data_IF_648691125022
#
_entry.id   IF_648691125022
#
_cell.length_a   1.000
_cell.length_b   1.000
_cell.length_c   1.000
_cell.angle_alpha   90.00
_cell.angle_beta   90.00
_cell.angle_gamma   90.00
#
_symmetry.space_group_name_H-M   'P 1'
#
loop_
_entity.id
_entity.type
_entity.pdbx_description
1 polymer ?
#
# COMPACT_ATOMS: atom_id res chain seq x y z
N UNK A 1 -0.12 -4.50 2.52
CA UNK A 1 -1.04 -4.66 1.24
C UNK A 1 -0.27 -3.74 0.31
N UNK A 2 -0.73 -3.88 -0.71
CA UNK A 2 0.19 -2.98 -1.85
C UNK A 2 -0.90 -1.98 -1.67
N UNK A 3 0.03 -1.11 -2.78
CA UNK A 3 -0.42 0.43 -2.87
C UNK A 3 -1.74 1.01 -3.53
N UNK A 4 -2.46 0.37 -4.29
CA UNK A 4 -3.73 0.05 -4.29
C UNK A 4 -5.01 0.38 -3.06
N UNK A 5 -4.32 -0.85 -2.17
CA UNK A 5 -5.39 -0.60 -0.94
C UNK A 5 -5.31 0.18 0.12
N UNK A 6 -4.14 0.35 0.20
CA UNK A 6 -3.20 1.29 1.20
C UNK A 6 -3.58 2.77 0.76
N UNK A 7 -3.34 3.17 -0.71
CA UNK A 7 -3.82 4.35 -1.15
C UNK A 7 -5.45 4.52 -1.09
N UNK A 8 -6.12 3.95 -1.44
CA UNK A 8 -7.37 3.49 -1.60
C UNK A 8 -8.12 3.76 -0.08
N UNK A 9 -7.32 3.31 1.20
CA UNK A 9 -7.66 3.40 2.22
C UNK A 9 -7.22 4.88 2.85
N UNK A 10 -6.43 5.44 2.64
CA UNK A 10 -5.98 6.67 2.75
C UNK A 10 -7.11 7.80 1.99
N UNK A 11 -7.51 7.51 0.64
CA UNK A 11 -8.35 8.04 0.16
C UNK A 11 -9.64 8.27 0.81
N UNK A 12 -10.24 7.02 1.09
CA UNK A 12 -11.88 6.91 2.24
C UNK A 12 -11.49 7.51 3.40
N UNK A 13 -10.60 7.56 4.19
CA UNK A 13 -10.16 8.04 5.19
C UNK A 13 -10.35 9.78 4.83
N UNK A 14 -9.66 10.07 4.20
CA UNK A 14 -9.73 11.93 3.54
C UNK A 14 -10.93 11.90 2.81
N UNK A 15 -11.86 11.36 2.39
CA UNK A 15 -13.10 11.60 1.88
C UNK A 15 -14.49 12.07 3.19
N UNK A 16 -13.55 11.53 4.45
CA UNK A 16 -14.48 11.50 5.97
C UNK A 16 -14.14 12.49 6.23
N UNK A 17 -13.18 13.33 6.05
CA UNK A 17 -12.43 14.02 7.03
C UNK A 17 -11.95 15.29 5.52
N UNK A 18 -12.53 16.34 6.07
CA UNK A 18 -12.15 17.79 5.81
C UNK A 18 -11.00 18.68 6.08
N UNK A 19 -10.18 17.94 6.73
CA UNK A 19 -8.61 18.11 7.12
C UNK A 19 -7.59 17.54 6.62
N UNK A 20 -6.98 18.08 5.94
CA UNK A 20 -6.07 17.38 4.89
C UNK A 20 -4.86 16.84 5.98
N UNK A 21 -4.29 17.29 7.06
CA UNK A 21 -3.24 17.48 7.94
C UNK A 21 -3.47 15.31 8.83
N UNK A 22 -4.92 15.96 8.99
CA UNK A 22 -5.46 14.40 9.63
C UNK A 22 -5.46 13.42 8.89
N UNK A 23 -6.27 13.47 7.55
CA UNK A 23 -5.84 12.00 6.69
C UNK A 23 -4.89 12.10 6.34
N UNK A 24 -3.64 12.26 5.94
CA UNK A 24 -2.08 11.83 6.03
C UNK A 24 -1.73 11.26 7.12
N UNK A 25 -1.98 12.15 8.70
CA UNK A 25 -1.23 11.30 9.60
C UNK A 25 -2.43 9.92 9.89
N UNK A 26 -3.52 9.75 9.65
CA UNK A 26 -4.44 8.78 9.86
C UNK A 26 -4.04 8.06 8.29
N UNK A 27 -4.21 8.08 7.47
CA UNK A 27 -4.08 7.43 6.24
C UNK A 27 -2.54 6.54 6.55
N UNK A 28 -0.79 7.16 6.77
CA UNK A 28 0.46 6.59 7.63
C UNK A 28 -0.46 5.86 8.61
N UNK A 29 -1.15 5.70 9.14
CA UNK A 29 -1.66 4.89 10.64
C UNK A 29 -2.57 3.63 9.79
N UNK A 30 -3.41 3.44 8.95
CA UNK A 30 -4.14 3.03 8.19
C UNK A 30 -3.49 1.99 7.56
N UNK A 31 -1.80 2.04 6.94
CA UNK A 31 -1.49 1.54 6.26
C UNK A 31 -0.76 0.55 7.41
N UNK A 32 0.31 0.65 8.44
CA UNK A 32 0.00 -0.07 9.14
C UNK A 32 -0.81 -1.26 10.06
N UNK A 33 -1.80 -0.43 9.94
CA UNK A 33 -3.02 -1.66 10.49
C UNK A 33 -3.29 -2.93 8.97
N UNK A 34 -3.35 -1.99 8.06
CA UNK A 34 -3.64 -3.00 6.82
C UNK A 34 -1.99 -3.92 6.60
N UNK A 35 -1.18 -3.54 6.94
CA UNK A 35 0.10 -4.48 6.89
C UNK A 35 -0.03 -5.71 7.95
N UNK A 36 -0.25 -5.74 8.99
CA UNK A 36 -0.78 -6.42 10.01
C UNK A 36 -1.43 -7.79 9.71
N UNK A 37 -2.42 -7.34 8.37
CA UNK A 37 -3.61 -8.64 7.96
C UNK A 37 -2.23 -9.18 7.12
N UNK A 38 -2.10 -10.40 6.55
CA UNK A 38 -1.38 -11.10 5.47
C UNK A 38 -1.82 -10.84 4.22
N UNK A 39 -0.93 -10.28 3.28
CA UNK A 39 -1.39 -10.32 1.94
C UNK A 39 -0.37 -10.41 0.80
N UNK A 40 0.94 -10.55 1.36
CA UNK A 40 2.23 -10.50 0.49
C UNK A 40 2.06 -12.73 0.14
N UNK A 41 2.79 -12.86 -1.58
CA UNK A 41 2.07 -13.89 -2.11
C UNK A 41 3.00 -14.80 -2.28
N UNK A 42 3.01 -16.16 -2.20
CA UNK A 42 4.33 -17.02 -2.01
C UNK A 42 4.95 -16.96 -3.43
N UNK A 43 3.70 -16.94 -4.45
CA UNK A 43 4.42 -16.90 -5.70
C UNK A 43 4.98 -15.82 -6.29
N UNK A 44 4.38 -14.63 -6.23
CA UNK A 44 5.07 -13.83 -6.05
C UNK A 44 6.93 -13.26 -5.14
N UNK A 45 6.80 -13.95 -4.39
CA UNK A 45 7.86 -14.05 -3.48
C UNK A 45 9.53 -15.05 -4.49
N UNK A 46 8.40 -16.06 -4.72
CA UNK A 46 9.09 -17.13 -5.47
C UNK A 46 9.76 -16.40 -6.86
N UNK A 47 8.98 -15.86 -7.49
CA UNK A 47 9.98 -15.18 -8.92
C UNK A 47 10.42 -14.31 -8.57
N UNK A 48 10.16 -13.31 -7.49
CA UNK A 48 11.31 -12.45 -6.73
C UNK A 48 12.91 -12.84 -6.53
N UNK A 49 12.86 -14.19 -6.10
CA UNK A 49 14.02 -14.93 -5.69
C UNK A 49 14.57 -16.19 -7.03
N UNK A 50 13.33 -15.88 -8.09
CA UNK A 50 14.41 -16.70 -9.06
C UNK A 50 14.88 -15.99 -10.20
N UNK A 51 16.36 -16.27 -10.36
CA UNK A 51 16.81 -15.96 -11.76
C UNK A 51 18.39 -14.99 -11.50
N UNK A 52 18.39 -14.44 -12.46
CA UNK A 52 19.43 -13.52 -12.72
C UNK A 52 19.29 -12.47 -12.61
N UNK A 53 18.42 -11.17 -12.48
CA UNK A 53 18.02 -10.25 -12.36
C UNK A 53 18.22 -10.01 -10.98
N UNK A 54 18.47 -8.81 -10.01
CA UNK A 54 18.70 -8.82 -8.50
C UNK A 54 17.01 -8.36 -8.37
N UNK A 55 17.19 -9.27 -7.09
CA UNK A 55 16.09 -9.10 -6.29
C UNK A 55 15.02 -8.15 -6.22
N UNK A 56 15.68 -6.83 -5.93
CA UNK A 56 15.36 -5.47 -5.84
C UNK A 56 14.78 -4.94 -6.96
N UNK A 57 14.93 -5.01 -7.76
CA UNK A 57 14.49 -4.80 -9.58
C UNK A 57 13.31 -4.95 -9.98
N UNK A 58 12.99 -6.84 -9.47
CA UNK A 58 11.55 -7.38 -9.33
C UNK A 58 10.42 -6.50 -8.25
N UNK A 59 10.74 -6.62 -7.50
CA UNK A 59 10.30 -5.86 -6.65
C UNK A 59 9.75 -4.04 -6.59
N UNK A 60 10.79 -3.68 -6.83
CA UNK A 60 10.85 -2.19 -7.76
C UNK A 60 9.42 -2.18 -8.96
N UNK A 61 9.79 -2.90 -9.95
CA UNK A 61 8.53 -3.61 -10.91
C UNK A 61 7.62 -3.94 -10.75
N UNK A 62 7.66 -4.50 -9.56
CA UNK A 62 6.13 -4.75 -9.03
C UNK A 62 5.25 -3.61 -8.76
N UNK A 63 5.97 -2.84 -7.41
CA UNK A 63 5.67 -1.75 -7.07
C UNK A 63 5.22 -0.35 -8.25
N UNK A 64 6.34 -0.80 -9.20
CA UNK A 64 5.58 0.65 -9.79
C UNK A 64 4.77 0.20 -10.64
N UNK A 65 4.14 -1.38 -10.94
CA UNK A 65 2.68 -1.71 -11.98
C UNK A 65 1.81 -1.33 -10.94
N UNK A 66 1.90 -1.88 -10.00
CA UNK A 66 0.45 -1.67 -8.87
C UNK A 66 0.32 -0.24 -8.88
N UNK A 67 1.51 1.08 -8.42
CA UNK A 67 0.92 2.57 -8.60
C UNK A 67 0.32 2.50 -9.73
N UNK A 68 0.41 1.99 -11.22
CA UNK A 68 -0.53 2.38 -12.59
C UNK A 68 -1.76 2.30 -12.52
N UNK A 69 -1.75 0.45 -11.57
CA UNK A 69 -3.04 0.37 -11.10
C UNK A 69 -3.69 1.29 -10.45
N UNK A 70 -3.66 1.92 -9.51
CA UNK A 70 -3.60 2.74 -8.15
C UNK A 70 -4.65 4.12 -9.20
N UNK A 71 -3.54 4.18 -10.03
CA UNK A 71 -3.39 5.34 -11.09
C UNK A 71 -4.33 5.92 -11.88
N UNK A 72 -4.65 4.36 -12.56
CA UNK A 72 -5.87 4.21 -13.46
C UNK A 72 -7.34 4.00 -12.29
N UNK A 73 -7.35 3.79 -11.81
CA UNK A 73 -8.44 3.56 -10.64
C UNK A 73 -9.17 4.48 -10.02
N UNK A 74 -7.81 5.75 -9.57
CA UNK A 74 -8.21 7.07 -9.52
C UNK A 74 -8.56 7.53 -10.26
N UNK A 75 -8.32 6.97 -11.45
CA UNK A 75 -9.04 8.13 -12.94
C UNK A 75 -10.00 7.78 -13.19
N UNK A 76 -10.64 6.28 -13.09
CA UNK A 76 -11.79 5.65 -13.27
C UNK A 76 -12.78 6.25 -12.08
N UNK A 77 -12.66 6.59 -10.66
CA UNK A 77 -13.26 7.50 -10.22
C UNK A 77 -13.68 8.68 -10.61
N UNK A 78 -12.64 9.41 -11.03
CA UNK A 78 -12.63 10.87 -11.57
C UNK A 78 -13.96 11.01 -12.45
N UNK A 79 -13.26 10.17 -13.54
CA UNK A 79 -14.37 10.50 -15.03
C UNK A 79 -15.45 9.19 -15.00
N UNK A 80 -15.25 8.19 -14.40
CA UNK A 80 -16.89 7.00 -14.36
C UNK A 80 -17.76 7.36 -13.19
N UNK A 81 -16.99 7.66 -12.25
CA UNK A 81 -18.14 7.62 -11.15
C UNK A 81 -17.98 9.29 -10.51
N UNK A 82 -17.65 10.38 -11.28
CA UNK A 82 -17.82 11.38 -10.90
C UNK A 82 -16.87 12.03 -9.26
N UNK A 83 -16.20 10.94 -8.96
CA UNK A 83 -15.44 11.07 -7.68
C UNK A 83 -14.56 12.25 -7.68
N UNK A 84 -14.46 12.99 -7.84
CA UNK A 84 -13.17 14.22 -7.55
C UNK A 84 -12.66 13.98 -6.82
N UNK A 85 -11.31 13.61 -6.45
CA UNK A 85 -10.23 14.06 -5.22
C UNK A 85 -10.24 15.66 -4.24
N UNK A 86 -10.36 15.54 -3.03
CA UNK A 86 -9.99 16.52 -2.71
C UNK A 86 -8.42 16.80 -2.24
N UNK A 87 -8.23 17.72 -1.60
CA UNK A 87 -6.97 17.88 -0.62
C UNK A 87 -6.97 16.66 0.27
N UNK A 88 -8.07 16.64 0.94
CA UNK A 88 -8.12 15.57 2.26
C UNK A 88 -7.55 14.25 2.06
N UNK A 89 -8.75 13.93 0.58
CA UNK A 89 -8.08 12.88 -0.03
C UNK A 89 -6.78 12.15 -0.56
N UNK A 90 -6.33 13.27 -1.04
CA UNK A 90 -5.10 13.26 -2.02
C UNK A 90 -4.08 13.02 -0.82
N UNK A 91 -3.85 13.62 0.45
CA UNK A 91 -3.30 13.65 1.73
C UNK A 91 -3.55 12.52 2.14
N UNK A 92 -4.88 12.19 2.43
CA UNK A 92 -4.85 10.38 2.82
C UNK A 92 -4.01 9.93 1.68
N UNK A 93 -4.17 10.01 0.99
CA UNK A 93 -3.11 8.57 -0.19
C UNK A 93 -2.21 9.11 -0.22
N UNK A 94 -1.12 10.01 0.03
CA UNK A 94 0.05 10.06 0.11
C UNK A 94 0.44 9.43 1.35
N UNK A 95 -0.69 9.66 2.38
CA UNK A 95 -0.14 9.17 3.80
C UNK A 95 -0.14 7.53 3.72
N UNK A 96 -1.54 7.07 2.61
CA UNK A 96 -1.08 5.80 2.75
C UNK A 96 -0.10 5.11 2.24
N UNK A 97 0.57 5.32 1.03
CA UNK A 97 1.51 4.55 0.33
C UNK A 97 2.81 4.99 0.61
N UNK A 98 3.19 6.61 1.22
CA UNK A 98 4.14 6.91 1.78
C UNK A 98 5.26 5.68 2.42
N UNK A 99 4.85 5.06 3.09
CA UNK A 99 5.58 4.20 4.09
C UNK A 99 6.22 2.90 3.14
N UNK A 100 5.79 2.54 1.95
CA UNK A 100 5.92 1.47 1.27
C UNK A 100 7.43 2.33 0.56
N UNK A 101 7.01 2.84 0.01
CA UNK A 101 8.07 4.42 -0.60
C UNK A 101 9.66 4.63 -0.20
N UNK A 102 9.27 5.01 0.95
CA UNK A 102 10.40 5.34 2.65
C UNK A 102 11.07 3.46 2.20
N UNK A 103 10.47 2.76 2.76
CA UNK A 103 10.89 1.30 2.52
C UNK A 103 11.78 0.65 1.29
N UNK A 104 10.94 1.11 0.23
CA UNK A 104 11.16 0.63 -1.54
C UNK A 104 12.49 1.68 -1.77
N UNK A 105 12.62 2.60 -1.72
CA UNK A 105 13.52 3.70 -2.31
C UNK A 105 15.02 3.49 -1.02
N UNK A 106 14.56 3.52 -0.07
CA UNK A 106 16.05 2.79 0.72
C UNK A 106 16.71 1.89 0.15
N UNK A 107 16.24 0.97 -0.09
CA UNK A 107 16.18 -0.53 -0.67
C UNK A 107 16.86 -0.74 -2.38
N UNK A 108 16.00 0.14 -3.29
CA UNK A 108 16.40 0.56 -4.03
C UNK A 108 18.06 1.50 -4.75
N UNK A 109 18.53 2.59 -3.81
CA UNK A 109 19.39 3.67 -3.59
C UNK A 109 20.19 2.84 -2.66
N UNK A 110 20.38 1.70 -2.02
CA UNK A 110 21.20 1.42 -0.80
C UNK A 110 21.42 2.64 -0.33
N UNK A 111 20.88 3.34 0.35
CA UNK A 111 21.21 4.32 1.17
C UNK A 111 21.16 3.96 2.49
N UNK A 112 22.54 4.13 2.83
CA UNK A 112 22.22 3.20 4.32
C UNK A 112 22.82 4.61 5.60
N UNK A 113 21.44 4.44 6.44
CA UNK A 113 21.28 5.09 7.76
C UNK A 113 21.02 4.36 8.72
N UNK A 114 20.83 4.75 9.65
CA UNK A 114 19.99 3.85 10.93
C UNK A 114 18.62 4.15 11.49
N UNK A 115 18.42 5.28 11.13
CA UNK A 115 16.95 5.61 11.51
C UNK A 115 15.73 4.73 10.61
N UNK A 116 16.55 4.86 8.44
CA UNK A 116 15.90 3.91 7.94
C UNK A 116 15.58 2.94 8.28
N UNK A 117 17.34 1.83 8.60
CA UNK A 117 17.15 0.76 9.13
C UNK A 117 16.60 0.11 10.69
N UNK A 118 16.21 0.93 11.53
CA UNK A 118 15.08 1.01 12.48
C UNK A 118 13.81 1.36 12.11
N UNK A 119 13.37 1.85 10.54
CA UNK A 119 12.35 1.91 10.35
C UNK A 119 11.56 0.71 9.12
N UNK A 120 12.95 -0.36 8.60
CA UNK A 120 12.81 -0.86 8.26
C UNK A 120 12.80 -2.08 8.55
N UNK A 121 13.02 -2.09 10.00
CA UNK A 121 13.14 -3.35 11.19
C UNK A 121 11.54 -3.48 11.61
N UNK A 122 11.03 -1.98 11.84
CA UNK A 122 9.56 -1.84 12.54
C UNK A 122 8.52 -2.53 12.19
N UNK A 123 8.84 -1.36 10.15
CA UNK A 123 7.52 -1.95 9.57
C UNK A 123 7.43 -3.49 8.75
N UNK A 124 8.61 -4.08 8.75
CA UNK A 124 8.51 -5.44 8.73
C UNK A 124 8.15 -6.14 9.64
N UNK A 125 8.54 -6.00 10.76
CA UNK A 125 7.68 -5.86 11.93
C UNK A 125 6.37 -5.93 12.55
N UNK A 126 5.56 -5.17 11.62
CA UNK A 126 4.27 -4.87 11.87
C UNK A 126 3.55 -5.66 11.00
N UNK A 127 3.86 -6.64 10.09
CA UNK A 127 3.75 -7.55 8.76
C UNK A 127 2.92 -8.65 10.17
N UNK A 128 3.72 -8.66 10.95
CA UNK A 128 3.33 -10.37 11.98
C UNK A 128 3.21 -10.05 13.32
N UNK A 129 2.44 -8.47 13.98
CA UNK A 129 1.91 -8.11 14.56
C UNK A 129 0.29 -8.99 15.11
N UNK A 130 -0.35 -9.31 14.03
CA UNK A 130 -1.86 -10.09 14.51
C UNK A 130 -1.40 -11.05 13.70
N UNK A 131 -1.20 -11.29 12.81
CA UNK A 131 -0.87 -12.85 11.99
C UNK A 131 0.58 -13.25 11.46
N UNK A 132 1.20 -14.27 12.26
CA UNK A 132 2.26 -15.35 12.22
C UNK A 132 2.59 -14.92 10.50
N UNK A 133 2.23 -15.78 9.87
CA UNK A 133 2.44 -16.15 8.55
C UNK A 133 1.78 -14.81 7.74
N UNK A 134 3.61 -14.11 7.20
CA UNK A 134 3.35 -13.37 6.21
C UNK A 134 2.97 -13.14 4.96
N UNK A 135 3.22 -14.88 4.34
CA UNK A 135 3.00 -15.23 2.82
C UNK A 135 1.75 -16.46 2.79
N UNK A 136 0.81 -16.04 1.83
CA UNK A 136 -0.11 -17.08 1.64
C UNK A 136 -0.49 -17.05 0.07
N UNK A 137 -0.82 -18.06 -0.22
CA UNK A 137 -1.25 -18.75 -1.43
C UNK A 137 -1.61 -17.26 -2.69
N UNK A 138 -1.58 -16.98 -3.58
CA UNK A 138 -1.47 -15.82 -4.33
C UNK A 138 -3.47 -15.79 -4.71
N UNK A 139 -3.81 -16.99 -4.66
CA UNK A 139 -5.95 -17.23 -4.57
C UNK A 139 -5.99 -16.02 -3.38
N UNK A 140 -5.42 -16.41 -2.15
CA UNK A 140 -6.02 -15.94 -0.71
C UNK A 140 -5.26 -14.50 -1.04
N UNK A 141 -4.49 -13.98 -1.04
CA UNK A 141 -3.98 -12.43 -0.44
C UNK A 141 -4.81 -11.81 -1.66
N UNK A 142 -5.02 -12.26 -3.11
CA UNK A 142 -5.62 -11.75 -4.28
C UNK A 142 -7.20 -11.39 -3.43
N UNK A 143 -7.77 -12.39 -3.04
CA UNK A 143 -9.10 -12.28 -2.68
C UNK A 143 -9.34 -11.25 -1.50
N UNK A 144 -8.11 -11.70 -0.52
CA UNK A 144 -8.74 -10.35 0.97
C UNK A 144 -8.25 -8.71 0.30
N UNK A 145 -7.11 -8.35 -0.84
CA UNK A 145 -6.96 -7.06 -1.37
C UNK A 145 -8.75 -6.71 -2.53
N UNK A 146 -9.16 -7.53 -3.01
CA UNK A 146 -10.23 -7.23 -3.63
C UNK A 146 -11.03 -7.25 -2.79
N UNK A 147 -11.57 -8.34 -1.77
CA UNK A 147 -12.46 -7.64 -1.02
C UNK A 147 -12.41 -5.99 -0.31
N UNK A 148 -11.57 -5.85 0.29
CA UNK A 148 -10.47 -4.62 1.45
C UNK A 148 -11.25 -3.31 -0.09
N UNK A 149 -10.61 -3.74 -0.71
CA UNK A 149 -10.76 -2.89 -1.85
C UNK A 149 -11.96 -2.20 -2.33
N UNK A 150 -12.84 -3.36 -2.32
CA UNK A 150 -14.82 -3.33 -2.44
C UNK A 150 -15.08 -2.63 -1.42
N UNK A 151 -14.56 -3.11 -0.19
CA UNK A 151 -14.91 -1.99 1.06
C UNK A 151 -15.02 -1.16 1.44
N UNK A 152 -13.75 -0.43 0.82
CA UNK A 152 -13.16 0.61 0.94
C UNK A 152 -14.10 1.75 0.06
N UNK A 153 -14.00 1.18 -1.09
CA UNK A 153 -15.18 1.90 -2.53
C UNK A 153 -16.46 2.02 -1.55
N UNK A 154 -17.07 1.10 -1.19
CA UNK A 154 -18.21 1.24 -0.90
C UNK A 154 -18.72 2.21 0.46
N UNK A 155 -17.67 2.41 1.68
CA UNK A 155 -17.13 3.15 2.30
C UNK A 155 -16.90 4.90 1.90
N UNK A 156 -16.89 5.27 0.77
CA UNK A 156 -16.61 6.11 0.42
C UNK A 156 -18.24 6.86 -0.47
N UNK A 157 -18.78 6.38 -0.55
CA UNK A 157 -20.28 6.27 -1.62
C UNK A 157 -21.26 6.44 -0.52
N UNK A 158 -21.15 6.54 0.90
CA UNK A 158 -22.37 6.51 2.14
C UNK A 158 -21.89 8.09 2.68
#
# INVERSE_FOLDING_TARGET
MYQIVHGMAGVAIGSRLGSPILAFVLGIISHFVLDAIPHDSLEARDWENNGTASFVKKIALEAIIDLWILIIILLIMQEGFKIYLSYSMIAGLVGGILPDYIWGLTELFKIKNQALEKFKAWHTGVHTLIFKPIYLPLKYTAVIQIITLAVLIVLMNK
#
